data_IF_015231185096
#
_entry.id   IF_015231185096
#
_cell.length_a   1.000
_cell.length_b   1.000
_cell.length_c   1.000
_cell.angle_alpha   90.00
_cell.angle_beta   90.00
_cell.angle_gamma   90.00
#
_symmetry.space_group_name_H-M   'P 1'
#
loop_
_entity.id
_entity.type
_entity.pdbx_description
1 polymer ?
#
# COMPACT_ATOMS: atom_id res chain seq x y z
N UNK A 1 7.33 7.31 22.42
CA UNK A 1 9.35 6.93 22.62
C UNK A 1 9.96 5.75 21.79
N UNK A 2 10.59 6.10 21.11
CA UNK A 2 11.14 5.09 20.20
C UNK A 2 11.91 3.74 21.58
N UNK A 3 11.14 3.04 21.10
CA UNK A 3 12.15 1.59 22.32
C UNK A 3 12.96 1.08 20.87
N UNK A 4 13.35 -0.06 21.54
CA UNK A 4 14.48 -0.39 21.09
C UNK A 4 13.97 -1.68 20.19
N UNK A 5 14.04 -1.97 19.36
CA UNK A 5 13.54 -3.49 18.20
C UNK A 5 12.00 -2.92 17.84
N UNK A 6 11.91 -1.79 17.60
CA UNK A 6 10.28 -1.25 17.21
C UNK A 6 10.40 -1.39 15.47
N UNK A 7 9.20 -2.31 15.67
CA UNK A 7 9.31 -2.48 13.42
C UNK A 7 8.01 -1.56 13.03
N UNK A 8 7.00 -1.09 13.51
CA UNK A 8 5.99 -0.50 13.59
C UNK A 8 6.12 0.83 14.26
N UNK A 9 5.33 1.67 13.62
CA UNK A 9 4.91 3.36 14.13
C UNK A 9 5.32 3.49 15.91
N UNK A 10 5.62 4.68 16.16
CA UNK A 10 5.51 5.22 17.37
C UNK A 10 3.91 5.36 16.95
N UNK A 11 3.59 4.82 18.60
CA UNK A 11 2.24 5.88 19.20
C UNK A 11 1.85 7.50 18.71
N UNK A 12 0.47 7.32 18.24
CA UNK A 12 -0.01 8.20 17.48
C UNK A 12 -0.19 9.57 18.76
N UNK A 13 0.27 10.85 18.33
CA UNK A 13 0.05 11.54 19.55
C UNK A 13 -1.20 12.58 18.66
N UNK A 14 -1.05 12.76 17.57
CA UNK A 14 -2.26 13.30 16.72
C UNK A 14 -3.14 12.96 15.63
N UNK A 15 -4.15 13.56 15.79
CA UNK A 15 -5.52 12.93 14.52
C UNK A 15 -4.83 12.36 13.09
N UNK A 16 -3.83 12.89 12.63
CA UNK A 16 -3.33 13.33 11.47
C UNK A 16 -2.06 11.63 11.54
N UNK A 17 -1.61 11.56 12.85
CA UNK A 17 -0.48 10.67 12.93
C UNK A 17 -1.51 9.13 12.78
N UNK A 18 -2.64 9.08 13.54
CA UNK A 18 -3.39 8.13 13.40
C UNK A 18 -3.94 7.71 12.77
N UNK A 19 -4.66 9.16 11.28
CA UNK A 19 -5.11 8.52 9.63
C UNK A 19 -4.00 8.14 9.27
N UNK A 20 -2.91 8.19 9.41
CA UNK A 20 -1.33 7.73 8.67
C UNK A 20 -1.53 6.17 8.99
N UNK A 21 -1.54 6.19 9.62
CA UNK A 21 -1.32 4.81 10.33
C UNK A 21 -2.01 3.63 9.99
N UNK A 22 -3.62 4.10 10.00
CA UNK A 22 -4.38 3.60 9.62
C UNK A 22 -4.31 3.42 7.83
N UNK A 23 -3.75 4.34 7.63
CA UNK A 23 -3.55 4.20 6.04
C UNK A 23 -2.11 3.33 5.47
N UNK A 24 -1.51 3.45 6.58
CA UNK A 24 -0.22 2.29 6.20
C UNK A 24 -0.66 1.09 6.64
N UNK A 25 -1.43 0.69 7.79
CA UNK A 25 -1.92 -0.54 8.00
C UNK A 25 -2.79 -1.02 6.68
N UNK A 26 -3.58 -0.77 5.92
CA UNK A 26 -4.34 -0.46 4.69
C UNK A 26 -3.30 -1.54 3.50
N UNK A 27 -2.52 -0.15 3.28
CA UNK A 27 -1.26 -0.46 2.11
C UNK A 27 -0.79 -2.13 2.53
N UNK A 28 0.23 -1.82 3.71
CA UNK A 28 1.06 -3.15 3.80
C UNK A 28 -0.35 -4.54 4.08
N UNK A 29 -1.65 -3.90 4.22
CA UNK A 29 -2.00 -5.46 4.04
C UNK A 29 -2.27 -6.09 2.58
N UNK A 30 -2.21 -4.92 1.73
CA UNK A 30 -2.69 -5.13 0.08
C UNK A 30 -1.39 -5.66 -0.43
N UNK A 31 -0.02 -5.14 -0.09
CA UNK A 31 1.17 -5.53 -0.06
C UNK A 31 1.73 -7.03 -0.14
N UNK A 32 1.08 -7.34 1.08
CA UNK A 32 1.08 -8.50 1.38
C UNK A 32 0.36 -9.34 1.04
N UNK A 33 -0.78 -9.56 0.49
CA UNK A 33 -1.84 -9.71 -0.45
C UNK A 33 -1.04 -10.07 -1.82
N UNK A 34 -0.69 -9.16 -2.38
CA UNK A 34 -0.05 -9.64 -3.85
C UNK A 34 1.19 -10.15 -3.56
N UNK A 35 2.58 -9.86 -3.02
CA UNK A 35 3.51 -10.93 -2.46
C UNK A 35 3.28 -12.05 -2.20
N UNK A 36 2.18 -12.88 -1.89
CA UNK A 36 1.91 -14.01 -1.46
C UNK A 36 1.17 -14.76 -2.45
N UNK A 37 0.62 -13.91 -3.20
CA UNK A 37 -0.04 -14.29 -4.71
C UNK A 37 0.56 -14.84 -5.65
N UNK A 38 2.36 -13.50 -5.78
CA UNK A 38 3.23 -14.00 -6.75
C UNK A 38 3.97 -14.94 -6.23
N UNK A 39 4.19 -15.38 -4.98
CA UNK A 39 4.88 -16.44 -4.53
C UNK A 39 4.44 -17.31 -4.74
N UNK A 40 3.13 -17.61 -4.32
CA UNK A 40 2.12 -18.98 -4.80
C UNK A 40 2.08 -19.07 -6.18
N UNK A 41 2.42 -18.20 -6.93
CA UNK A 41 2.21 -18.40 -8.60
C UNK A 41 3.63 -18.93 -9.08
N UNK A 42 4.87 -18.64 -8.56
CA UNK A 42 6.01 -18.78 -8.54
C UNK A 42 6.38 -20.19 -8.31
N UNK A 43 5.73 -20.69 -7.07
CA UNK A 43 5.58 -21.88 -6.34
C UNK A 43 5.13 -22.83 -7.65
N UNK A 44 3.95 -22.85 -7.70
CA UNK A 44 2.98 -23.77 -8.47
C UNK A 44 3.96 -24.07 -9.90
N UNK A 45 4.54 -23.05 -10.89
CA UNK A 45 5.21 -23.04 -11.73
C UNK A 45 6.52 -23.67 -11.67
N UNK A 46 6.59 -23.75 -10.45
CA UNK A 46 8.37 -24.35 -10.05
C UNK A 46 7.92 -26.10 -9.79
N UNK A 47 6.59 -26.25 -9.40
CA UNK A 47 6.03 -27.73 -9.29
C UNK A 47 5.63 -28.37 -10.70
N UNK A 48 5.41 -27.98 -11.38
CA UNK A 48 4.41 -28.34 -12.54
C UNK A 48 5.13 -28.67 -13.72
N UNK A 49 5.00 -30.16 -13.79
CA UNK A 49 5.86 -31.59 -14.56
C UNK A 49 5.41 -31.18 -16.47
N UNK A 50 4.51 -30.22 -16.26
CA UNK A 50 4.13 -30.59 -17.96
C UNK A 50 4.44 -29.25 -18.44
N UNK A 51 4.94 -29.60 -19.69
CA UNK A 51 5.09 -28.60 -20.50
C UNK A 51 4.28 -27.89 -21.52
N UNK A 52 3.62 -26.66 -22.15
CA UNK A 52 3.20 -26.37 -22.91
C UNK A 52 3.64 -25.34 -23.66
N UNK A 53 4.12 -25.44 -24.96
CA UNK A 53 5.18 -25.02 -26.17
C UNK A 53 4.01 -24.14 -27.37
N UNK A 54 3.13 -24.47 -26.95
CA UNK A 54 1.74 -23.33 -27.66
C UNK A 54 1.12 -21.97 -26.78
N UNK A 55 1.79 -21.72 -25.84
CA UNK A 55 1.16 -20.63 -24.77
C UNK A 55 1.68 -19.11 -25.40
N UNK A 56 2.06 -19.18 -26.83
CA UNK A 56 2.61 -17.55 -27.25
C UNK A 56 2.14 -16.73 -27.40
N UNK A 57 0.99 -16.66 -27.27
CA UNK A 57 0.35 -15.01 -27.54
C UNK A 57 -1.03 -15.46 -26.35
N UNK A 58 -1.75 -15.33 -25.84
CA UNK A 58 -3.15 -15.21 -24.83
C UNK A 58 -3.09 -13.70 -24.26
N UNK A 59 -3.77 -12.76 -25.22
CA UNK A 59 -3.79 -11.53 -24.58
C UNK A 59 -5.28 -11.17 -23.77
N UNK A 60 -6.25 -12.36 -23.70
CA UNK A 60 -7.17 -12.19 -22.18
C UNK A 60 -6.46 -12.14 -21.06
N UNK A 61 -5.59 -13.10 -20.95
CA UNK A 61 -4.23 -12.82 -19.51
C UNK A 61 -3.98 -11.60 -19.51
N UNK A 62 -3.43 -10.95 -20.61
CA UNK A 62 -2.89 -9.44 -20.48
C UNK A 62 -3.69 -9.01 -20.06
N UNK A 63 -4.90 -8.84 -20.71
CA UNK A 63 -6.23 -7.91 -19.79
C UNK A 63 -6.73 -7.69 -18.42
N UNK A 64 -6.30 -9.23 -18.27
CA UNK A 64 -7.38 -9.25 -16.74
C UNK A 64 -6.09 -9.20 -15.46
N UNK A 65 -3.92 -9.56 -16.03
CA UNK A 65 -3.44 -8.98 -15.20
C UNK A 65 -3.36 -7.28 -15.10
N UNK A 66 -4.00 -7.12 -16.02
CA UNK A 66 -3.86 -5.31 -16.37
C UNK A 66 -4.60 -4.32 -15.42
N UNK A 67 -5.76 -4.96 -15.95
CA UNK A 67 -6.61 -4.20 -15.10
C UNK A 67 -7.13 -4.63 -13.65
N UNK A 68 -6.54 -5.89 -13.04
CA UNK A 68 -6.34 -6.10 -11.91
C UNK A 68 -5.79 -4.78 -10.89
N UNK A 69 -4.45 -5.29 -10.89
CA UNK A 69 -3.34 -3.79 -10.26
C UNK A 69 -4.08 -2.54 -10.53
N UNK A 70 -4.65 -1.97 -12.02
CA UNK A 70 -5.02 -0.18 -11.94
C UNK A 70 -6.35 -0.49 -10.80
N UNK A 71 -7.06 -1.19 -10.38
CA UNK A 71 -8.10 -1.47 -9.86
C UNK A 71 -7.93 -1.36 -8.22
N UNK A 72 -6.47 -2.23 -7.99
CA UNK A 72 -6.00 -2.67 -6.81
C UNK A 72 -5.05 -0.43 -6.54
N UNK A 73 -4.55 -0.32 -7.40
CA UNK A 73 -4.01 1.61 -7.26
C UNK A 73 -4.99 2.35 -6.49
N UNK A 74 -5.99 2.09 -7.54
CA UNK A 74 -7.43 3.18 -7.18
C UNK A 74 -7.94 3.02 -5.75
N UNK A 75 -8.14 1.61 -5.26
CA UNK A 75 -8.22 1.64 -4.15
C UNK A 75 -7.24 2.07 -3.22
N UNK A 76 -6.16 2.28 -3.08
CA UNK A 76 -4.77 2.93 -2.49
C UNK A 76 -5.20 4.46 -2.61
N UNK A 77 -5.56 4.64 -3.24
CA UNK A 77 -5.36 6.35 -4.11
C UNK A 77 -6.56 7.54 -3.40
N UNK A 78 -7.87 6.06 -3.12
CA UNK A 78 -9.39 7.74 -2.37
C UNK A 78 -8.59 7.77 -0.97
N UNK A 79 -8.13 6.88 0.01
CA UNK A 79 -8.06 7.14 1.49
C UNK A 79 -6.49 7.42 0.81
N UNK A 80 -5.38 7.76 0.19
CA UNK A 80 -3.89 8.75 0.36
C UNK A 80 -4.55 10.10 -0.05
N UNK A 81 -5.27 10.16 -1.25
CA UNK A 81 -5.80 12.07 -1.64
C UNK A 81 -6.39 12.68 -0.03
N UNK A 82 -7.83 11.43 0.45
CA UNK A 82 -7.94 12.53 1.95
C UNK A 82 -7.25 12.45 2.53
N UNK A 83 -6.64 11.70 3.03
CA UNK A 83 -5.45 12.33 4.06
C UNK A 83 -4.56 13.49 3.76
N UNK A 84 -3.90 13.51 2.53
CA UNK A 84 -3.59 14.76 1.87
C UNK A 84 -4.05 16.36 2.44
N UNK A 85 -5.00 15.98 1.19
CA UNK A 85 -6.15 17.11 2.18
C UNK A 85 -5.97 17.33 2.99
N UNK A 86 -6.40 16.55 4.29
CA UNK A 86 -6.96 16.40 5.52
C UNK A 86 -5.53 17.52 6.84
N UNK A 87 -4.15 17.23 5.70
CA UNK A 87 -3.10 17.83 6.53
C UNK A 87 -2.75 18.87 5.79
N UNK A 88 -3.48 19.45 4.83
CA UNK A 88 -3.12 20.82 4.05
C UNK A 88 -4.35 22.12 4.79
N UNK A 89 -5.12 21.15 5.32
CA UNK A 89 -6.32 22.31 5.85
C UNK A 89 -5.26 22.72 7.13
N UNK A 90 -5.23 23.64 7.72
CA UNK A 90 -4.59 24.58 8.51
C UNK A 90 -5.82 25.12 9.02
N UNK A 91 -6.45 24.64 9.73
CA UNK A 91 -7.33 25.59 11.16
C UNK A 91 -7.08 26.34 11.58
N UNK A 92 -6.92 27.99 11.69
CA UNK A 92 -7.04 28.73 12.09
C UNK A 92 -6.16 28.60 13.73
N UNK A 93 -4.87 28.40 13.29
CA UNK A 93 -4.04 28.30 14.83
C UNK A 93 -4.32 29.52 15.61
N UNK A 94 -4.11 28.69 16.96
CA UNK A 94 -4.18 29.62 18.70
C UNK A 94 -2.74 30.51 18.51
N UNK A 95 -1.75 29.66 18.65
CA UNK A 95 -0.72 30.26 18.52
C UNK A 95 0.41 30.07 17.09
N UNK A 96 1.17 30.58 17.17
CA UNK A 96 2.54 30.56 15.96
C UNK A 96 3.59 30.63 16.85
N UNK A 97 4.55 29.70 16.29
CA UNK A 97 5.93 29.20 17.05
C UNK A 97 6.88 29.49 15.65
N UNK A 98 8.02 30.25 15.80
CA UNK A 98 9.25 30.55 14.88
C UNK A 98 10.48 29.27 15.52
N UNK A 99 10.68 28.33 14.49
CA UNK A 99 12.01 27.72 14.83
C UNK A 99 12.64 28.42 14.05
N UNK A 100 14.10 29.23 14.25
CA UNK A 100 15.31 29.13 13.71
C UNK A 100 16.57 28.17 14.44
N UNK A 101 16.84 27.39 13.00
CA UNK A 101 17.99 26.50 13.46
C UNK A 101 19.50 27.29 13.07
#
# INVERSE_FOLDING_TARGET
>A
ISTWMMFMFQESNSFYADNLVSFHNLVMMIIIMISTLTIYIIFDLFMNKFSNLFLLKNHNIEIIWTIVPIVILLIICFPSLKILYLIDEIINPFFSIKSIG
#
